data_IF_357186259225
#
_entry.id   IF_357186259225
#
_cell.length_a   1.000
_cell.length_b   1.000
_cell.length_c   1.000
_cell.angle_alpha   90.00
_cell.angle_beta   90.00
_cell.angle_gamma   90.00
#
_symmetry.space_group_name_H-M   'P 1'
#
loop_
_entity.id
_entity.type
_entity.pdbx_description
1 polymer ?
#
# COMPACT_ATOMS: atom_id res chain seq x y z
N UNK A 1 -5.67 -5.76 -10.90
CA UNK A 1 -6.50 -5.85 -10.61
C UNK A 1 -7.96 -6.50 -11.66
N UNK A 2 -8.34 -7.72 -11.08
CA UNK A 2 -9.81 -7.94 -12.07
C UNK A 2 -10.77 -6.89 -12.19
N UNK A 3 -11.32 -6.71 -13.55
CA UNK A 3 -11.97 -5.30 -13.59
C UNK A 3 -13.45 -5.18 -12.72
N UNK A 4 -14.10 -6.65 -12.44
CA UNK A 4 -15.09 -6.72 -11.29
C UNK A 4 -15.34 -5.78 -10.61
N UNK A 5 -14.14 -5.69 -9.63
CA UNK A 5 -13.67 -4.94 -8.36
C UNK A 5 -13.86 -3.93 -8.90
N UNK A 6 -13.25 -3.10 -10.23
CA UNK A 6 -13.32 -1.83 -10.59
C UNK A 6 -14.70 -1.08 -11.45
N UNK A 7 -15.92 -2.11 -11.14
CA UNK A 7 -17.51 -1.56 -11.72
C UNK A 7 -18.32 -0.85 -10.48
N UNK A 8 -18.13 0.18 -11.31
CA UNK A 8 -19.43 0.98 -10.29
C UNK A 8 -20.75 1.44 -10.84
N UNK A 9 -21.42 0.94 -9.70
CA UNK A 9 -23.05 0.85 -10.11
C UNK A 9 -23.77 1.65 -10.32
N UNK A 10 -24.50 1.36 -11.79
CA UNK A 10 -25.09 2.71 -12.41
C UNK A 10 -25.59 3.70 -11.95
N UNK A 11 -26.98 2.95 -10.93
CA UNK A 11 -27.98 3.62 -9.76
C UNK A 11 -26.86 4.59 -9.21
N UNK A 12 -26.41 4.24 -7.79
CA UNK A 12 -25.89 4.96 -6.72
C UNK A 12 -24.83 5.59 -6.85
N UNK A 13 -23.69 5.34 -8.48
CA UNK A 13 -22.32 6.03 -8.62
C UNK A 13 -21.40 5.36 -7.00
N UNK A 14 -21.53 4.00 -6.59
CA UNK A 14 -20.93 3.27 -5.66
C UNK A 14 -19.87 2.21 -6.24
N UNK A 15 -18.87 1.87 -5.46
CA UNK A 15 -18.03 1.03 -6.31
C UNK A 15 -18.67 -0.19 -5.25
N UNK A 16 -19.76 -0.96 -5.14
CA UNK A 16 -20.17 -1.74 -4.33
C UNK A 16 -20.14 -3.30 -4.50
N UNK A 17 -18.73 -3.91 -5.61
CA UNK A 17 -18.45 -5.10 -5.56
C UNK A 17 -17.15 -4.78 -4.92
N UNK A 18 -16.44 -3.66 -4.93
CA UNK A 18 -15.10 -3.50 -4.36
C UNK A 18 -15.64 -3.06 -2.64
N UNK A 19 -16.46 -2.99 -2.34
CA UNK A 19 -16.45 -2.21 -0.90
C UNK A 19 -17.41 -4.20 -0.49
N UNK A 20 -18.38 -4.70 -1.09
CA UNK A 20 -18.91 -6.12 -0.53
C UNK A 20 -17.21 -6.73 -0.49
N UNK A 21 -16.54 -7.00 -1.23
CA UNK A 21 -15.35 -7.78 -1.18
C UNK A 21 -14.02 -7.46 0.33
N UNK A 22 -14.30 -6.25 0.20
CA UNK A 22 -13.63 -5.37 1.60
C UNK A 22 -14.46 -5.69 2.68
N UNK A 23 -15.47 -5.81 2.84
CA UNK A 23 -16.30 -6.24 4.35
C UNK A 23 -16.24 -7.74 4.17
N UNK A 24 -16.61 -8.45 3.59
CA UNK A 24 -16.22 -10.05 3.14
C UNK A 24 -14.75 -10.23 4.29
N UNK A 25 -13.76 -9.95 3.69
CA UNK A 25 -12.63 -9.91 4.37
C UNK A 25 -12.11 -9.71 5.63
N UNK A 26 -12.96 -8.28 5.93
CA UNK A 26 -13.19 -7.47 7.13
C UNK A 26 -13.81 -8.76 8.01
N UNK A 27 -14.77 -9.35 7.61
CA UNK A 27 -15.29 -10.69 8.56
C UNK A 27 -14.57 -11.59 8.47
N UNK A 28 -13.79 -11.71 7.77
CA UNK A 28 -12.68 -13.20 7.86
C UNK A 28 -11.71 -13.06 8.84
N UNK A 29 -11.55 -11.39 8.72
CA UNK A 29 -10.18 -11.52 10.13
C UNK A 29 -10.45 -10.92 11.45
N UNK A 30 -11.91 -10.54 11.35
CA UNK A 30 -12.73 -10.96 12.76
C UNK A 30 -12.91 -12.03 13.44
N UNK A 31 -13.23 -13.19 12.53
CA UNK A 31 -12.87 -14.53 12.76
C UNK A 31 -11.61 -14.88 13.79
N UNK A 32 -10.60 -13.93 13.97
CA UNK A 32 -9.03 -14.36 14.73
C UNK A 32 -9.50 -14.09 15.69
N UNK A 33 -8.75 -15.08 16.80
CA UNK A 33 -9.01 -15.02 17.77
C UNK A 33 -7.98 -13.83 18.38
N UNK A 34 -6.85 -13.80 18.07
CA UNK A 34 -5.61 -12.90 18.62
C UNK A 34 -5.89 -11.56 17.59
N UNK A 35 -5.89 -10.57 18.59
CA UNK A 35 -5.71 -8.92 17.85
C UNK A 35 -4.16 -8.82 17.81
N UNK A 36 -3.83 -9.11 18.80
CA UNK A 36 -2.31 -8.60 18.67
C UNK A 36 -1.43 -9.17 17.78
N UNK A 37 -1.85 -10.57 17.13
CA UNK A 37 -1.39 -11.15 16.40
C UNK A 37 -1.96 -10.99 14.63
N UNK A 38 -3.01 -10.19 14.83
CA UNK A 38 -3.37 -9.36 13.50
C UNK A 38 -3.11 -7.82 12.99
N UNK A 39 -2.64 -7.35 14.28
CA UNK A 39 -1.91 -6.30 14.42
C UNK A 39 -0.47 -6.23 13.88
N UNK A 40 0.31 -7.19 14.46
CA UNK A 40 1.70 -7.56 14.14
C UNK A 40 2.08 -8.02 12.67
N UNK A 41 0.61 -8.64 12.01
CA UNK A 41 0.98 -9.06 10.56
C UNK A 41 0.32 -8.41 10.12
N UNK A 42 -0.80 -7.05 9.93
CA UNK A 42 -0.77 -6.08 9.05
C UNK A 42 0.55 -5.19 9.28
N UNK A 43 0.59 -5.02 10.61
CA UNK A 43 1.71 -4.04 11.05
C UNK A 43 3.40 -4.17 9.73
N UNK A 44 3.77 -5.50 10.01
CA UNK A 44 4.63 -6.26 8.93
C UNK A 44 4.55 -5.67 7.83
N UNK A 45 3.80 -6.66 7.19
CA UNK A 45 3.15 -6.12 5.51
C UNK A 45 2.66 -4.81 5.56
N UNK A 46 2.80 -3.58 6.28
CA UNK A 46 2.55 -2.18 5.96
C UNK A 46 4.03 -2.10 5.69
N UNK A 47 4.40 -2.18 6.86
CA UNK A 47 6.04 -1.77 7.28
C UNK A 47 7.12 -2.52 5.44
N UNK A 48 6.84 -3.39 5.09
CA UNK A 48 7.75 -3.89 4.27
C UNK A 48 7.27 -3.10 2.78
N UNK A 49 6.01 -3.28 3.06
CA UNK A 49 5.85 -2.49 1.76
C UNK A 49 5.70 -0.88 1.74
N UNK A 50 5.99 -0.25 2.52
CA UNK A 50 6.68 0.66 3.09
C UNK A 50 7.86 0.91 2.51
N UNK A 51 8.99 0.61 3.26
CA UNK A 51 10.16 0.11 3.09
C UNK A 51 10.65 0.02 1.49
N UNK A 52 9.83 -0.91 0.99
CA UNK A 52 9.92 -1.74 -1.12
C UNK A 52 9.44 0.00 -1.36
N UNK A 53 8.42 0.92 -0.98
CA UNK A 53 8.73 1.69 -1.73
C UNK A 53 9.78 3.32 -1.77
N UNK A 54 9.85 3.03 -0.41
CA UNK A 54 10.98 4.24 -0.23
C UNK A 54 12.38 3.88 -0.99
N UNK A 55 12.69 1.90 -0.98
CA UNK A 55 13.89 1.59 -1.50
C UNK A 55 13.79 1.82 -3.00
N UNK A 56 12.00 2.06 -3.85
CA UNK A 56 12.14 2.62 -5.01
C UNK A 56 12.55 4.25 -5.84
N UNK A 57 12.45 4.67 -4.61
CA UNK A 57 13.06 6.08 -4.62
C UNK A 57 14.44 6.40 -5.22
N UNK A 58 15.25 5.51 -4.92
CA UNK A 58 16.38 5.64 -4.86
C UNK A 58 16.76 4.66 -6.44
N UNK A 59 16.59 4.15 -6.42
CA UNK A 59 16.72 3.06 -7.37
C UNK A 59 15.96 3.70 -8.57
N UNK A 60 14.82 4.35 -8.56
CA UNK A 60 14.31 5.39 -9.83
C UNK A 60 15.05 5.98 -10.11
N UNK A 61 15.61 7.41 -9.02
CA UNK A 61 17.06 8.07 -9.38
C UNK A 61 17.99 7.49 -10.05
N UNK A 62 18.67 6.23 -9.88
CA UNK A 62 19.59 5.64 -10.61
C UNK A 62 19.38 5.01 -12.01
N UNK A 63 17.63 4.97 -12.04
CA UNK A 63 17.61 3.82 -13.63
C UNK A 63 16.71 5.03 -14.33
N UNK A 64 16.22 5.97 -14.12
CA UNK A 64 15.59 6.75 -15.12
C UNK A 64 15.73 8.37 -14.30
N UNK A 65 17.43 9.02 -14.58
CA UNK A 65 17.66 10.12 -13.97
C UNK A 65 16.54 11.48 -14.95
N UNK A 66 16.61 11.38 -16.03
CA UNK A 66 16.09 12.05 -16.99
C UNK A 66 14.56 12.77 -16.86
N UNK A 67 13.57 12.02 -15.72
CA UNK A 67 12.92 12.68 -15.77
C UNK A 67 11.90 13.90 -14.97
N UNK A 68 11.35 14.76 -15.29
CA UNK A 68 10.86 15.69 -14.36
C UNK A 68 10.32 15.78 -13.23
N UNK A 69 11.66 16.17 -12.58
CA UNK A 69 10.90 15.57 -11.21
C UNK A 69 10.70 17.16 -10.32
N UNK A 70 9.22 17.36 -10.33
CA UNK A 70 9.02 18.28 -9.54
C UNK A 70 8.98 18.99 -8.05
N UNK A 71 9.16 17.66 -7.26
CA UNK A 71 9.71 17.89 -6.10
C UNK A 71 11.30 17.01 -6.16
N UNK A 72 12.39 17.86 -5.39
CA UNK A 72 13.43 17.09 -5.10
C UNK A 72 14.02 16.93 -3.58
N UNK A 73 13.32 15.98 -3.00
CA UNK A 73 14.08 15.37 -1.52
C UNK A 73 15.66 14.97 -1.69
N UNK A 74 16.06 15.41 -0.80
CA UNK A 74 17.72 15.09 -0.60
C UNK A 74 17.29 13.50 -0.16
N UNK A 75 18.73 13.06 -1.15
CA UNK A 75 18.70 10.79 -0.89
C UNK A 75 19.04 10.62 0.62
N UNK A 76 19.23 11.38 1.73
CA UNK A 76 20.18 11.09 2.97
C UNK A 76 18.53 10.96 3.58
N UNK A 77 17.20 11.41 3.55
CA UNK A 77 16.06 10.60 4.01
C UNK A 77 15.11 9.57 3.47
N UNK A 78 15.68 8.89 2.44
CA UNK A 78 15.29 7.57 2.00
C UNK A 78 15.89 6.70 2.37
N UNK A 79 17.30 7.46 2.75
CA UNK A 79 18.50 6.11 3.31
C UNK A 79 18.20 6.03 4.56
N UNK A 80 18.20 6.85 5.36
CA UNK A 80 18.17 6.71 6.81
C UNK A 80 16.54 5.91 7.21
N UNK A 81 15.79 6.34 6.46
CA UNK A 81 14.48 5.86 6.65
C UNK A 81 14.55 3.99 6.27
N UNK A 82 15.59 3.66 5.68
CA UNK A 82 15.62 1.82 5.48
C UNK A 82 16.94 1.85 6.36
N UNK A 83 17.66 2.73 6.68
CA UNK A 83 18.61 1.77 7.78
C UNK A 83 17.69 2.17 9.11
N UNK A 84 16.75 2.59 9.35
CA UNK A 84 16.38 2.72 11.16
C UNK A 84 14.97 1.97 10.59
N UNK A 85 14.15 1.65 9.67
CA UNK A 85 13.55 0.32 9.72
C UNK A 85 13.70 -0.53 9.82
#
# INVERSE_FOLDING_TARGET
MPEILNMIQINHLTPTPAVMFVALLSLVYLCSSDIYALINYVGFATWLAIGLAVVCLPYLRWKQPDLPRPIKVNLFFPIIYILAS
#
